data_IF_278552360602
#
_entry.id   IF_278552360602
#
_cell.length_a   1.000
_cell.length_b   1.000
_cell.length_c   1.000
_cell.angle_alpha   90.00
_cell.angle_beta   90.00
_cell.angle_gamma   90.00
#
_symmetry.space_group_name_H-M   'P 1'
#
loop_
_entity.id
_entity.type
_entity.pdbx_description
1 polymer ?
#
# COMPACT_ATOMS: atom_id res chain seq x y z
N UNK A 1 -4.25 19.25 -2.78
CA UNK A 1 -4.78 18.65 -1.86
C UNK A 1 -4.44 17.44 -1.73
N UNK A 2 -4.07 16.57 -0.75
CA UNK A 2 -3.48 15.43 -0.20
C UNK A 2 -4.47 14.10 0.17
N UNK A 3 -4.11 13.22 -0.85
CA UNK A 3 -5.04 11.83 -0.64
C UNK A 3 -4.69 10.66 -0.39
N UNK A 4 -5.12 9.85 0.38
CA UNK A 4 -4.86 8.21 0.59
C UNK A 4 -5.49 7.22 -0.61
N UNK A 5 -4.37 6.99 -1.57
CA UNK A 5 -4.75 5.82 -2.26
C UNK A 5 -4.38 4.56 -1.84
N UNK A 6 -5.32 3.58 -1.85
CA UNK A 6 -5.18 1.89 -1.07
C UNK A 6 -4.86 1.24 -2.26
N UNK A 7 -3.93 0.49 -2.65
CA UNK A 7 -3.86 -0.79 -3.15
C UNK A 7 -4.96 -2.07 -2.14
N UNK A 8 -5.74 -2.04 -2.86
CA UNK A 8 -6.66 -2.53 -2.10
C UNK A 8 -6.90 -4.36 -1.86
N UNK A 9 -6.14 -4.99 -3.15
CA UNK A 9 -6.21 -6.30 -3.10
C UNK A 9 -5.47 -6.97 -2.03
N UNK A 10 -6.46 -7.37 -1.01
CA UNK A 10 -5.89 -8.11 0.06
C UNK A 10 -5.29 -7.74 0.75
N UNK A 11 -5.74 -6.16 0.92
CA UNK A 11 -4.98 -4.96 2.08
C UNK A 11 -5.71 -5.29 3.35
N UNK A 12 -4.89 -5.88 4.12
CA UNK A 12 -5.50 -6.17 5.46
C UNK A 12 -5.82 -5.08 5.94
N UNK A 13 -5.48 -3.73 5.96
CA UNK A 13 -5.53 -2.46 6.82
C UNK A 13 -6.26 -1.26 6.35
N UNK A 14 -7.53 -1.83 5.45
CA UNK A 14 -8.36 -0.91 4.45
C UNK A 14 -9.13 -0.07 5.56
N UNK A 15 -10.10 -0.61 6.40
CA UNK A 15 -10.92 -0.05 7.61
C UNK A 15 -10.49 0.66 8.63
N UNK A 16 -8.68 0.73 8.60
CA UNK A 16 -7.84 1.56 9.66
C UNK A 16 -7.83 2.45 8.33
N UNK A 17 -7.14 2.81 7.70
CA UNK A 17 -6.83 3.36 6.81
C UNK A 17 -7.66 4.70 6.79
N UNK A 18 -9.04 4.23 6.42
CA UNK A 18 -10.85 4.64 6.29
C UNK A 18 -10.75 5.44 7.15
N UNK A 19 -10.70 4.51 8.46
CA UNK A 19 -11.02 5.45 9.91
C UNK A 19 -9.57 6.74 10.43
N UNK A 20 -8.77 6.79 9.84
CA UNK A 20 -7.52 7.53 9.95
C UNK A 20 -7.92 8.54 8.88
N UNK A 21 -8.31 8.52 8.03
CA UNK A 21 -8.10 9.66 6.85
C UNK A 21 -9.69 10.37 6.83
N UNK A 22 -10.66 9.54 7.54
CA UNK A 22 -11.77 10.47 8.38
C UNK A 22 -11.49 11.22 9.01
N UNK A 23 -10.53 10.85 10.28
CA UNK A 23 -10.35 11.76 11.33
C UNK A 23 -9.52 13.37 10.83
N UNK A 24 -8.92 12.72 9.26
CA UNK A 24 -8.26 14.12 9.21
C UNK A 24 -8.74 14.60 8.03
N UNK A 25 -9.78 14.13 7.67
CA UNK A 25 -10.56 14.78 6.48
C UNK A 25 -9.94 14.61 4.93
N UNK A 26 -9.28 13.64 5.48
CA UNK A 26 -8.54 13.19 3.59
C UNK A 26 -8.77 12.00 3.04
N UNK A 27 -9.59 12.10 1.70
CA UNK A 27 -9.75 11.45 1.12
C UNK A 27 -9.43 10.72 0.79
N UNK A 28 -10.05 9.10 0.97
CA UNK A 28 -9.25 7.95 0.61
C UNK A 28 -10.04 7.35 -0.58
N UNK A 29 -9.19 6.55 -1.63
CA UNK A 29 -9.64 6.66 -2.98
C UNK A 29 -8.86 4.47 -2.42
N UNK A 30 -9.97 3.71 -2.50
CA UNK A 30 -9.51 2.26 -2.46
C UNK A 30 -9.44 1.78 -4.56
N UNK A 31 -8.27 1.38 -4.84
CA UNK A 31 -8.35 0.61 -6.33
C UNK A 31 -7.72 -0.52 -5.57
N UNK A 32 -9.11 -1.54 -6.41
CA UNK A 32 -8.91 -2.78 -6.64
C UNK A 32 -9.68 -3.45 -8.20
N UNK A 33 -9.26 -4.74 -8.53
CA UNK A 33 -9.50 -5.00 -9.70
C UNK A 33 -11.02 -5.91 -9.37
N UNK A 34 -11.75 -5.84 -10.30
CA UNK A 34 -13.01 -6.77 -10.55
C UNK A 34 -13.23 -7.96 -9.35
N UNK A 35 -12.09 -8.46 -9.39
CA UNK A 35 -12.80 -10.13 -8.63
C UNK A 35 -12.23 -10.29 -7.00
N UNK A 36 -11.90 -8.90 -6.65
CA UNK A 36 -11.87 -8.03 -5.31
C UNK A 36 -12.38 -6.60 -5.08
N UNK A 37 -13.95 -6.25 -5.96
CA UNK A 37 -14.70 -5.40 -5.50
C UNK A 37 -15.29 -5.14 -4.06
N UNK A 38 -14.75 -3.84 -3.20
CA UNK A 38 -15.35 -3.50 -2.43
C UNK A 38 -15.69 -2.50 -2.18
N UNK A 39 -17.01 -2.33 -1.54
CA UNK A 39 -17.64 -0.53 -1.14
C UNK A 39 -16.91 -0.48 0.17
N UNK A 40 -17.07 0.17 0.80
CA UNK A 40 -16.42 0.88 2.76
C UNK A 40 -17.09 2.04 2.98
N UNK A 41 -17.84 2.36 3.63
CA UNK A 41 -18.37 4.30 3.40
C UNK A 41 -16.83 4.67 4.41
N UNK A 42 -16.93 6.38 4.00
CA UNK A 42 -15.82 6.77 4.12
C UNK A 42 -14.58 6.75 3.01
N UNK A 43 -14.41 5.93 1.84
CA UNK A 43 -14.03 5.68 0.29
C UNK A 43 -14.30 5.45 -0.82
N UNK A 44 -13.86 6.63 -1.54
CA UNK A 44 -13.96 5.88 -3.32
C UNK A 44 -14.08 4.99 -3.36
N UNK A 45 -14.35 4.09 -4.43
CA UNK A 45 -13.47 2.49 -4.91
C UNK A 45 -13.59 2.94 -6.13
N UNK A 46 -12.43 2.56 -6.47
CA UNK A 46 -12.24 2.68 -8.30
C UNK A 46 -11.65 1.30 -8.96
N UNK A 47 -12.80 0.49 -9.37
CA UNK A 47 -12.41 -0.77 -9.74
C UNK A 47 -12.15 -1.35 -11.02
N UNK A 48 -10.99 -1.38 -11.24
CA UNK A 48 -10.35 -1.39 -12.99
C UNK A 48 -10.66 -2.94 -13.41
N UNK A 49 -10.61 -3.02 -14.62
CA UNK A 49 -10.76 -4.48 -15.28
C UNK A 49 -9.52 -5.03 -15.30
N UNK A 50 -10.17 -6.57 -14.83
CA UNK A 50 -9.20 -7.54 -14.77
C UNK A 50 -8.00 -7.53 -15.76
N UNK A 51 -6.77 -7.02 -15.22
CA UNK A 51 -5.50 -7.04 -16.75
C UNK A 51 -4.51 -7.27 -15.42
N UNK A 52 -3.41 -7.87 -15.91
CA UNK A 52 -1.97 -7.70 -15.03
C UNK A 52 -1.42 -6.25 -14.85
N UNK A 53 -1.54 -6.38 -14.23
CA UNK A 53 -0.82 -4.66 -13.45
C UNK A 53 -1.55 -3.61 -13.63
N UNK A 54 -3.39 -3.64 -14.25
CA UNK A 54 -4.35 -2.78 -14.01
C UNK A 54 -4.44 -1.79 -12.92
N UNK A 55 -4.43 -2.37 -11.79
CA UNK A 55 -4.41 -1.26 -10.14
C UNK A 55 -3.62 -0.88 -10.11
N UNK A 56 -1.86 -1.42 -10.57
CA UNK A 56 -0.72 -0.24 -10.40
C UNK A 56 -0.90 0.61 -11.20
N UNK A 57 -1.23 0.43 -12.39
CA UNK A 57 -0.68 1.57 -13.11
C UNK A 57 -2.26 3.02 -13.32
N UNK A 58 -3.54 2.26 -12.80
CA UNK A 58 -4.42 3.46 -12.28
C UNK A 58 -4.07 4.21 -11.11
N UNK A 59 -3.54 3.00 -10.04
CA UNK A 59 -3.31 4.01 -8.90
C UNK A 59 -2.06 4.62 -9.18
N UNK A 60 -0.59 4.59 -10.51
CA UNK A 60 0.51 5.17 -10.08
C UNK A 60 -0.27 6.19 -10.80
N UNK A 61 -0.62 6.50 -11.93
CA UNK A 61 -1.31 7.72 -12.87
C UNK A 61 -2.14 8.58 -11.73
N UNK A 62 -2.86 8.11 -10.89
CA UNK A 62 -3.35 8.91 -9.69
C UNK A 62 -2.52 9.92 -8.93
N UNK A 63 -1.77 9.15 -8.40
CA UNK A 63 -1.04 9.73 -7.32
C UNK A 63 -0.24 10.87 -7.85
N UNK A 64 -0.27 12.07 -7.15
CA UNK A 64 0.16 13.74 -6.98
C UNK A 64 1.27 13.77 -5.83
N UNK A 65 2.11 14.72 -5.93
CA UNK A 65 3.05 15.02 -4.74
C UNK A 65 2.80 14.94 -3.63
N UNK A 66 3.14 13.89 -2.26
CA UNK A 66 2.38 14.84 -0.70
C UNK A 66 1.79 13.34 -0.63
N UNK A 67 0.78 12.76 -1.87
CA UNK A 67 -0.52 11.86 -1.64
C UNK A 67 0.21 10.53 -0.67
N UNK A 68 -0.45 10.22 -0.09
CA UNK A 68 -0.09 9.08 0.83
C UNK A 68 -0.52 7.50 -0.13
N UNK A 69 0.40 6.28 -0.13
CA UNK A 69 -0.02 5.20 -0.76
C UNK A 69 0.20 4.12 0.24
N UNK A 70 -1.11 3.63 0.20
CA UNK A 70 -0.75 2.23 1.18
C UNK A 70 -0.82 0.46 0.00
N UNK A 71 0.37 0.17 0.24
CA UNK A 71 0.84 -1.16 -0.59
C UNK A 71 1.54 -1.96 0.23
N UNK A 72 1.60 -3.30 -0.48
CA UNK A 72 2.75 -4.25 0.02
C UNK A 72 4.06 -4.23 -1.37
N UNK A 73 3.34 -3.90 -2.54
CA UNK A 73 4.15 -4.24 -3.52
C UNK A 73 5.31 -2.85 -3.87
N UNK A 74 6.91 -3.69 -3.57
CA UNK A 74 7.89 -3.02 -3.42
C UNK A 74 7.78 -1.85 -4.72
N UNK A 75 7.49 -2.47 -6.10
CA UNK A 75 7.85 -1.96 -6.98
C UNK A 75 6.93 -0.57 -7.28
N UNK A 76 5.16 -1.07 -6.69
CA UNK A 76 4.26 -0.21 -6.52
C UNK A 76 4.96 1.07 -5.54
N UNK A 77 5.22 0.82 -4.50
CA UNK A 77 5.92 2.08 -3.70
C UNK A 77 7.22 2.39 -4.20
N UNK A 78 8.22 2.09 -5.04
CA UNK A 78 9.20 2.51 -5.83
C UNK A 78 8.27 3.49 -6.99
N UNK A 79 7.62 3.41 -7.44
CA UNK A 79 6.78 4.12 -8.36
C UNK A 79 6.04 4.80 -7.84
N UNK A 80 5.39 4.88 -6.79
CA UNK A 80 4.76 6.15 -5.46
C UNK A 80 6.23 7.45 -5.31
N UNK A 81 6.81 6.56 -4.96
CA UNK A 81 8.57 7.81 -4.21
C UNK A 81 8.70 8.34 -5.54
N UNK A 82 9.18 7.84 -6.90
CA UNK A 82 9.61 8.50 -7.84
C UNK A 82 8.07 9.80 -8.47
N UNK A 83 6.95 9.92 -8.07
CA UNK A 83 6.35 10.34 -8.36
C UNK A 83 5.96 11.52 -7.31
N UNK A 84 6.40 11.90 -6.29
CA UNK A 84 6.53 12.43 -4.77
C UNK A 84 5.66 12.29 -3.94
N UNK A 85 5.47 10.87 -3.99
CA UNK A 85 4.47 10.39 -2.96
C UNK A 85 4.96 9.94 -2.21
N UNK A 86 4.24 9.02 -0.99
CA UNK A 86 4.86 8.77 0.18
C UNK A 86 4.23 7.83 0.68
N UNK A 87 4.76 6.17 0.35
CA UNK A 87 4.35 5.24 0.50
C UNK A 87 4.12 4.45 1.74
N UNK A 88 3.45 3.80 2.26
CA UNK A 88 3.46 2.95 3.42
C UNK A 88 2.43 1.46 3.52
N UNK A 89 3.69 0.59 4.22
CA UNK A 89 3.28 -0.50 4.46
C UNK A 89 2.18 -0.67 5.30
N UNK A 90 1.35 -1.87 5.17
CA UNK A 90 0.18 -2.40 6.39
C UNK A 90 0.96 -2.69 7.91
N UNK A 91 2.25 -2.30 8.05
CA UNK A 91 2.73 -3.01 9.17
C UNK A 91 3.23 -1.38 9.81
N UNK A 92 3.12 -0.18 9.08
CA UNK A 92 3.55 1.53 9.34
C UNK A 92 5.25 1.25 8.76
N UNK A 93 6.01 0.67 7.89
CA UNK A 93 6.74 1.22 7.56
C UNK A 93 6.91 1.91 6.40
N UNK A 94 7.23 2.84 6.51
CA UNK A 94 7.50 4.03 5.35
C UNK A 94 8.50 3.76 4.26
N UNK A 95 8.00 3.54 3.13
CA UNK A 95 9.02 2.61 1.95
C UNK A 95 9.96 4.49 1.80
N UNK A 96 10.73 4.58 1.69
CA UNK A 96 11.68 5.64 1.21
C UNK A 96 12.91 5.37 0.63
N UNK A 97 13.54 7.16 -0.05
CA UNK A 97 14.27 6.30 -1.49
C UNK A 97 15.81 5.60 -0.45
N UNK A 98 16.08 5.90 0.84
CA UNK A 98 16.69 4.93 1.58
C UNK A 98 16.76 3.73 1.74
N UNK A 99 15.72 3.14 1.57
CA UNK A 99 15.42 1.67 2.15
C UNK A 99 14.39 1.23 0.55
N UNK A 100 14.41 1.51 -0.71
CA UNK A 100 13.97 0.87 -1.01
C UNK A 100 14.46 0.20 -1.89
N UNK A 101 15.86 0.65 -2.66
CA UNK A 101 16.51 -0.32 -2.99
C UNK A 101 16.59 -1.55 -2.46
N UNK A 102 16.95 -1.55 -1.12
CA UNK A 102 17.25 -2.49 -0.45
C UNK A 102 16.20 -3.67 -0.35
N UNK A 103 14.93 -3.09 -0.31
CA UNK A 103 13.64 -4.06 -0.44
C UNK A 103 13.38 -5.16 -1.16
N UNK A 104 13.58 -3.86 -2.12
CA UNK A 104 13.47 -4.37 -4.25
C UNK A 104 14.16 -5.67 -4.01
N UNK A 105 15.70 -5.49 -3.72
CA UNK A 105 17.04 -6.49 -3.74
C UNK A 105 16.52 -7.46 -3.01
N UNK A 106 15.60 -7.59 -1.93
CA UNK A 106 15.25 -8.46 -0.99
C UNK A 106 14.31 -9.30 -1.65
N UNK A 107 13.10 -8.78 -2.33
CA UNK A 107 12.37 -9.62 -3.34
C UNK A 107 12.89 -10.18 -4.05
N UNK A 108 13.52 -9.61 -4.79
CA UNK A 108 14.58 -10.30 -5.93
C UNK A 108 14.96 -11.67 -5.68
N UNK A 109 15.88 -11.72 -4.44
CA UNK A 109 16.78 -12.58 -3.81
C UNK A 109 15.50 -13.93 -3.55
N UNK A 110 14.95 -13.21 -2.77
CA UNK A 110 13.95 -14.42 -1.97
C UNK A 110 12.81 -15.07 -3.00
N UNK A 111 12.74 -14.21 -3.98
CA UNK A 111 12.51 -14.83 -5.66
C UNK A 111 13.09 -16.63 -6.06
N UNK A 112 14.69 -15.89 -6.31
CA UNK A 112 15.84 -16.31 -6.38
C UNK A 112 16.05 -18.01 -5.99
N UNK A 113 15.69 -17.76 -4.65
CA UNK A 113 15.87 -18.78 -3.36
C UNK A 113 14.63 -19.69 -4.08
N UNK A 114 12.97 -19.23 -4.53
CA UNK A 114 12.13 -20.21 -4.20
C UNK A 114 12.48 -21.07 -5.79
N UNK A 115 12.74 -20.39 -6.79
CA UNK A 115 13.34 -20.80 -8.22
C UNK A 115 14.34 -21.61 -7.97
N UNK A 116 14.74 -21.68 -7.08
CA UNK A 116 16.09 -23.00 -7.13
C UNK A 116 15.64 -24.01 -6.31
N UNK A 117 14.38 -23.63 -5.91
CA UNK A 117 13.46 -25.25 -4.82
C UNK A 117 13.71 -24.87 -3.54
N UNK A 118 14.02 -23.80 -2.83
CA UNK A 118 14.60 -23.29 -1.40
C UNK A 118 12.98 -22.99 -0.90
N UNK A 119 12.70 -23.43 0.45
CA UNK A 119 11.41 -22.98 0.81
C UNK A 119 12.01 -21.76 2.13
N UNK A 120 11.15 -20.34 2.22
CA UNK A 120 10.93 -19.38 2.60
C UNK A 120 9.68 -19.59 3.65
N UNK A 121 9.76 -19.46 4.75
CA UNK A 121 8.69 -19.11 5.58
C UNK A 121 7.44 -18.12 5.36
N UNK A 122 6.53 -18.71 5.31
CA UNK A 122 5.46 -17.25 4.68
C UNK A 122 5.27 -16.31 5.84
N UNK A 123 5.02 -15.69 5.43
CA UNK A 123 4.06 -14.39 6.63
C UNK A 123 3.47 -15.07 7.75
N UNK A 124 4.16 -14.35 9.32
CA UNK A 124 2.50 -15.14 10.07
C UNK A 124 1.41 -13.95 9.95
N UNK A 125 0.46 -14.97 10.62
CA UNK A 125 -0.97 -14.19 10.85
C UNK A 125 -0.49 -12.89 11.50
N UNK A 126 -1.10 -11.77 10.84
CA UNK A 126 -1.59 -10.84 11.36
C UNK A 126 -1.84 -11.07 12.60
N UNK A 127 -1.17 -9.94 13.57
CA UNK A 127 -1.05 -9.64 15.45
C UNK A 127 -2.01 -8.13 15.38
N UNK A 128 -2.55 -8.18 16.52
CA UNK A 128 -3.27 -6.70 17.11
C UNK A 128 -2.72 -5.76 16.89
N UNK A 129 -0.98 -5.63 17.19
CA UNK A 129 -0.28 -4.95 17.46
C UNK A 129 0.13 -4.30 16.18
N UNK A 130 0.58 -5.05 15.28
CA UNK A 130 0.62 -4.70 13.81
C UNK A 130 -0.76 -3.58 13.28
N UNK A 131 -2.19 -4.08 13.54
CA UNK A 131 -2.65 -3.04 13.42
C UNK A 131 -2.86 -1.58 14.19
N UNK A 132 -2.52 -1.35 15.60
CA UNK A 132 -1.67 -0.29 16.03
C UNK A 132 -0.60 0.08 15.62
N UNK A 133 0.85 -0.40 15.65
CA UNK A 133 1.52 0.04 14.25
C UNK A 133 1.16 1.20 13.40
N UNK A 134 0.31 0.15 12.35
CA UNK A 134 0.52 0.53 11.16
C UNK A 134 -0.52 1.87 11.71
N UNK A 135 -1.41 2.44 12.55
CA UNK A 135 -2.38 2.93 12.96
C UNK A 135 -1.77 4.60 13.24
N UNK A 136 -0.71 3.85 14.27
CA UNK A 136 0.54 5.15 14.73
C UNK A 136 1.13 6.09 13.77
N UNK A 137 1.96 4.76 12.72
CA UNK A 137 2.98 5.26 11.72
C UNK A 137 1.76 6.07 10.58
N UNK A 138 0.74 5.42 10.30
CA UNK A 138 0.11 6.14 9.02
C UNK A 138 -0.53 7.54 9.60
N UNK A 139 -1.05 7.80 11.11
CA UNK A 139 -0.89 9.02 12.00
C UNK A 139 -0.22 9.97 11.94
N UNK A 140 1.22 9.83 12.56
CA UNK A 140 2.67 10.01 11.64
C UNK A 140 2.54 11.06 10.62
N UNK A 141 2.62 10.01 9.39
CA UNK A 141 2.89 10.08 8.33
C UNK A 141 2.04 11.64 7.83
N UNK A 142 0.23 11.54 8.02
CA UNK A 142 -0.14 12.51 7.94
C UNK A 142 -0.37 13.98 8.30
N UNK A 143 0.67 14.05 9.47
CA UNK A 143 1.06 15.22 10.64
C UNK A 143 1.99 15.74 9.78
N UNK A 144 2.81 15.17 9.38
CA UNK A 144 4.26 16.00 8.59
C UNK A 144 3.61 16.87 7.49
#
# INVERSE_FOLDING_TARGET
MMKILVDADGCPVVDITIRTAKSYEIPCFLICDTAHEMVRDGAETIVVSKGADAVDFVLVNKIQSDDVVVTQDYGLAAMALAKGGRPIDQNGRWYTDANIDQLLYSRHFAQKVRQAGGRLKGPKKRSVEQNEAFQSSLTKLLSQ
#
